data_IF_219804127404
#
_entry.id   IF_219804127404
#
_cell.length_a   1.000
_cell.length_b   1.000
_cell.length_c   1.000
_cell.angle_alpha   90.00
_cell.angle_beta   90.00
_cell.angle_gamma   90.00
#
_symmetry.space_group_name_H-M   'P 1'
#
loop_
_entity.id
_entity.type
_entity.pdbx_description
1 polymer ?
#
# COMPACT_ATOMS: atom_id res chain seq x y z
N UNK A 1 -37.42 45.44 5.83
CA UNK A 1 -35.84 45.31 6.56
C UNK A 1 -36.24 43.62 6.43
N UNK A 2 -35.77 42.90 5.04
CA UNK A 2 -35.93 41.45 4.54
C UNK A 2 -34.35 41.53 5.10
N UNK A 3 -34.09 41.14 6.21
CA UNK A 3 -32.88 40.57 7.03
C UNK A 3 -33.09 39.34 6.74
N UNK A 4 -32.73 38.18 5.37
CA UNK A 4 -32.85 36.64 4.99
C UNK A 4 -31.43 36.36 5.39
N UNK A 5 -31.14 35.98 6.86
CA UNK A 5 -30.37 35.00 7.40
C UNK A 5 -30.64 33.71 7.18
N UNK A 6 -30.11 33.09 6.55
CA UNK A 6 -30.15 31.77 6.21
C UNK A 6 -30.19 30.56 6.97
N UNK A 7 -30.95 30.46 8.12
CA UNK A 7 -31.11 29.78 8.93
C UNK A 7 -29.85 28.70 9.44
N UNK A 8 -29.55 29.00 10.66
CA UNK A 8 -28.57 28.05 11.36
C UNK A 8 -28.32 26.35 10.59
N UNK A 9 -29.74 25.91 10.64
CA UNK A 9 -29.63 24.65 9.86
C UNK A 9 -29.34 24.53 8.81
N UNK A 10 -29.65 25.42 7.72
CA UNK A 10 -29.18 25.31 6.10
C UNK A 10 -27.44 25.53 6.21
N UNK A 11 -26.89 26.36 7.12
CA UNK A 11 -26.01 26.75 7.16
C UNK A 11 -25.04 25.25 7.76
N UNK A 12 -25.26 24.63 8.34
CA UNK A 12 -25.09 23.49 9.30
C UNK A 12 -24.75 22.20 7.83
N UNK A 13 -26.25 22.37 7.39
CA UNK A 13 -26.32 21.23 6.41
C UNK A 13 -25.24 21.65 4.90
N UNK A 14 -25.03 22.83 4.60
CA UNK A 14 -24.60 23.16 3.71
C UNK A 14 -23.05 22.71 3.90
N UNK A 15 -22.57 22.84 5.21
CA UNK A 15 -21.38 22.61 5.92
C UNK A 15 -20.82 21.37 5.42
N UNK A 16 -22.04 20.30 6.31
CA UNK A 16 -21.99 18.97 6.26
C UNK A 16 -21.82 18.62 4.74
N UNK A 17 -22.48 18.68 3.77
CA UNK A 17 -22.41 18.39 2.28
C UNK A 17 -21.40 18.94 1.76
N UNK A 18 -21.08 19.92 1.83
CA UNK A 18 -19.62 20.12 1.31
C UNK A 18 -18.81 19.36 2.37
N UNK A 19 -18.15 19.18 3.61
CA UNK A 19 -17.62 18.23 3.85
C UNK A 19 -17.10 16.90 3.26
N UNK A 20 -18.67 16.42 3.37
CA UNK A 20 -19.51 14.88 2.58
C UNK A 20 -18.47 15.06 1.08
N UNK A 21 -19.08 16.11 0.29
CA UNK A 21 -18.50 15.66 -0.78
C UNK A 21 -17.31 16.45 -1.16
N UNK A 22 -16.93 16.50 -0.29
CA UNK A 22 -14.78 17.26 -0.38
C UNK A 22 -14.45 15.72 -0.06
N UNK A 23 -14.77 14.85 1.01
CA UNK A 23 -14.31 13.66 1.72
C UNK A 23 -14.73 12.59 0.13
N UNK A 24 -15.54 12.11 -0.31
CA UNK A 24 -16.21 11.84 -1.52
C UNK A 24 -15.15 11.86 -2.51
N UNK A 25 -15.09 13.43 -3.26
CA UNK A 25 -14.60 13.83 -4.09
C UNK A 25 -13.38 13.23 -3.84
N UNK A 26 -12.84 13.73 -2.78
CA UNK A 26 -11.04 13.23 -2.20
C UNK A 26 -10.82 11.76 -2.47
N UNK A 27 -11.80 10.86 -1.97
CA UNK A 27 -11.54 9.46 -1.93
C UNK A 27 -11.47 8.94 -3.24
N UNK A 28 -12.48 9.53 -4.23
CA UNK A 28 -12.06 9.36 -5.71
C UNK A 28 -11.48 10.07 -6.53
N UNK A 29 -10.84 11.55 -6.29
CA UNK A 29 -9.30 11.74 -6.67
C UNK A 29 -8.13 11.13 -6.00
N UNK A 30 -8.45 10.16 -4.97
CA UNK A 30 -7.35 9.93 -4.28
C UNK A 30 -6.11 8.94 -5.43
N UNK A 31 -5.07 9.42 -5.84
CA UNK A 31 -4.31 8.57 -6.71
C UNK A 31 -3.89 7.01 -6.14
N UNK A 32 -4.66 6.50 -6.22
CA UNK A 32 -4.52 5.13 -6.42
C UNK A 32 -3.20 4.53 -6.34
N UNK A 33 -2.74 4.01 -4.84
CA UNK A 33 -1.50 3.68 -5.05
C UNK A 33 -2.22 2.46 -5.68
N UNK A 34 -1.49 1.82 -7.25
CA UNK A 34 -1.89 0.99 -7.90
C UNK A 34 -1.49 -0.31 -7.49
N UNK A 35 -1.88 -1.69 -7.41
CA UNK A 35 -1.42 -2.81 -6.84
C UNK A 35 -0.23 -2.92 -7.88
N UNK A 36 -0.38 -2.53 -9.20
CA UNK A 36 0.78 -2.62 -9.88
C UNK A 36 2.05 -2.22 -9.81
N UNK A 37 1.97 -0.73 -9.05
CA UNK A 37 3.21 -0.17 -8.62
C UNK A 37 3.90 -0.78 -7.65
N UNK A 38 2.90 -1.21 -6.79
CA UNK A 38 3.53 -2.41 -5.61
C UNK A 38 4.05 -3.33 -6.30
N UNK A 39 3.65 -3.94 -6.83
CA UNK A 39 3.24 -5.33 -7.69
C UNK A 39 4.88 -5.48 -8.53
N UNK A 40 5.55 -4.04 -9.13
CA UNK A 40 6.60 -3.64 -9.86
C UNK A 40 7.82 -3.65 -8.83
N UNK A 41 7.45 -2.66 -7.57
CA UNK A 41 8.28 -2.84 -6.68
C UNK A 41 8.85 -4.25 -5.92
N UNK A 42 7.87 -4.98 -5.71
CA UNK A 42 7.79 -6.67 -4.97
C UNK A 42 9.04 -7.21 -6.12
N UNK A 43 8.71 -7.49 -7.57
CA UNK A 43 9.14 -7.91 -8.71
C UNK A 43 10.55 -7.47 -8.70
N UNK A 44 11.28 -6.30 -8.56
CA UNK A 44 11.97 -5.58 -8.27
C UNK A 44 12.85 -5.93 -7.66
N UNK A 45 12.49 -5.77 -6.40
CA UNK A 45 12.88 -6.54 -4.84
C UNK A 45 13.48 -8.06 -4.75
N UNK A 46 12.60 -8.95 -5.33
CA UNK A 46 12.97 -10.13 -5.51
C UNK A 46 13.52 -10.89 -6.84
N UNK A 47 14.36 -9.94 -7.74
CA UNK A 47 14.85 -10.24 -8.76
C UNK A 47 16.32 -9.27 -8.26
N UNK A 48 16.30 -8.36 -7.32
CA UNK A 48 17.83 -8.11 -6.80
C UNK A 48 18.08 -8.92 -5.83
N UNK A 49 17.80 -9.42 -4.70
CA UNK A 49 17.80 -10.28 -3.96
C UNK A 49 17.60 -12.18 -4.27
N UNK A 50 18.03 -12.11 -5.43
CA UNK A 50 18.06 -13.25 -6.40
C UNK A 50 17.13 -14.43 -6.21
N UNK A 51 15.77 -14.13 -6.26
CA UNK A 51 14.81 -14.88 -5.98
C UNK A 51 14.03 -14.50 -6.69
N UNK A 52 14.22 -14.59 -8.31
CA UNK A 52 13.33 -13.81 -9.55
C UNK A 52 12.13 -14.63 -9.71
N UNK A 53 11.03 -14.21 -9.50
CA UNK A 53 9.62 -14.79 -9.00
C UNK A 53 9.69 -15.80 -10.55
N UNK A 54 9.31 -17.26 -10.80
CA UNK A 54 8.95 -17.79 -11.82
C UNK A 54 7.83 -17.20 -12.59
N UNK A 55 7.25 -17.40 -13.57
CA UNK A 55 6.02 -16.75 -14.49
C UNK A 55 4.55 -17.41 -14.20
N UNK A 56 4.65 -18.82 -13.35
CA UNK A 56 3.64 -19.17 -12.81
C UNK A 56 3.56 -18.83 -11.25
N UNK A 57 4.62 -18.10 -10.50
CA UNK A 57 4.22 -17.86 -8.84
C UNK A 57 3.10 -16.72 -9.06
N UNK A 58 2.36 -17.38 -8.02
CA UNK A 58 0.95 -16.39 -7.34
C UNK A 58 1.48 -15.58 -6.02
N UNK A 59 1.09 -14.42 -6.03
CA UNK A 59 0.63 -13.26 -4.91
C UNK A 59 0.06 -14.10 -3.94
N UNK A 60 -0.44 -15.46 -4.04
CA UNK A 60 -1.09 -16.09 -2.93
C UNK A 60 0.06 -17.54 -2.52
N UNK A 61 0.59 -17.91 -2.89
CA UNK A 61 1.91 -18.41 -2.99
C UNK A 61 2.93 -18.02 -2.48
N UNK A 62 3.38 -16.68 -2.45
CA UNK A 62 4.19 -15.80 -1.86
C UNK A 62 3.59 -15.45 -0.57
N UNK A 63 3.00 -15.44 -0.27
CA UNK A 63 1.79 -14.85 0.97
C UNK A 63 2.05 -16.15 1.76
N UNK A 64 1.64 -17.60 1.16
CA UNK A 64 1.92 -18.20 2.15
C UNK A 64 3.18 -18.91 2.45
N UNK A 65 4.33 -18.40 1.37
CA UNK A 65 5.38 -19.17 1.64
C UNK A 65 6.16 -17.67 2.92
N UNK A 66 5.70 -16.66 3.08
CA UNK A 66 5.98 -15.34 4.19
C UNK A 66 5.30 -15.94 5.40
N UNK A 67 4.47 -17.10 5.48
CA UNK A 67 3.66 -17.49 6.64
C UNK A 67 4.82 -16.88 7.72
N UNK A 68 5.51 -17.34 7.92
CA UNK A 68 6.83 -17.21 9.41
C UNK A 68 7.35 -15.56 9.24
N UNK A 69 6.77 -14.49 8.58
CA UNK A 69 6.95 -13.29 8.70
C UNK A 69 5.74 -12.22 8.37
N UNK A 70 4.61 -12.55 9.40
CA UNK A 70 3.53 -12.08 9.24
C UNK A 70 3.10 -10.62 9.03
N UNK A 71 4.11 -10.11 9.22
CA UNK A 71 4.16 -8.29 8.55
C UNK A 71 4.52 -7.99 6.93
N UNK A 72 4.99 -9.73 6.35
CA UNK A 72 5.93 -9.38 4.99
C UNK A 72 4.56 -10.32 4.23
N UNK A 73 3.93 -11.51 4.66
CA UNK A 73 2.79 -11.64 4.37
C UNK A 73 1.78 -10.57 4.15
N UNK A 74 1.36 -9.85 4.92
CA UNK A 74 0.38 -8.98 5.14
C UNK A 74 0.69 -8.00 3.98
N UNK A 75 2.00 -7.30 3.74
CA UNK A 75 2.17 -6.79 2.29
C UNK A 75 1.82 -7.41 1.25
N UNK A 76 2.83 -8.66 0.82
CA UNK A 76 1.75 -9.27 -0.13
C UNK A 76 0.56 -9.40 -0.25
N UNK A 77 -0.47 -9.65 1.12
CA UNK A 77 -1.55 -9.68 0.91
C UNK A 77 -2.31 -8.42 0.30
N UNK A 78 -1.67 -7.36 0.62
CA UNK A 78 -2.73 -5.90 0.59
C UNK A 78 -2.10 -5.57 -0.76
N UNK A 79 -1.14 -6.40 -1.53
CA UNK A 79 -0.81 -5.90 -3.22
C UNK A 79 -1.92 -7.13 -3.53
N UNK A 80 -2.43 -8.51 -3.10
CA UNK A 80 -3.19 -9.29 -3.78
C UNK A 80 -4.14 -8.66 -3.96
N UNK A 81 -5.29 -8.11 -2.67
CA UNK A 81 -6.30 -7.35 -2.71
C UNK A 81 -6.75 -5.85 -3.23
N UNK A 82 -5.60 -5.24 -3.61
CA UNK A 82 -5.76 -4.28 -4.42
C UNK A 82 -5.73 -4.50 -5.89
N UNK A 83 -5.46 -5.87 -6.09
CA UNK A 83 -5.53 -6.14 -7.25
C UNK A 83 -6.47 -7.13 -8.18
N UNK A 84 -7.33 -7.57 -6.98
CA UNK A 84 -7.97 -8.81 -7.28
C UNK A 84 -9.73 -8.34 -6.27
N UNK A 85 -9.41 -7.97 -5.34
CA UNK A 85 -10.70 -7.23 -4.60
C UNK A 85 -10.71 -5.85 -4.81
N UNK A 86 -10.15 -5.38 -5.49
CA UNK A 86 -10.04 -3.35 -5.89
C UNK A 86 -10.29 -2.94 -4.83
N UNK A 87 -9.73 -3.53 -3.41
CA UNK A 87 -9.61 -2.62 -2.18
C UNK A 87 -8.10 -1.82 -2.47
N UNK A 88 -8.03 -0.47 -1.56
CA UNK A 88 -6.95 0.88 -1.73
C UNK A 88 -5.94 -0.06 -1.02
N UNK A 89 -4.80 -0.46 -1.15
CA UNK A 89 -4.02 -1.01 -0.46
C UNK A 89 -3.19 -0.24 0.72
N UNK A 90 -3.38 -0.66 1.60
CA UNK A 90 -3.17 -0.61 3.14
C UNK A 90 -1.87 -0.86 3.19
N UNK A 91 -0.70 -0.48 2.89
CA UNK A 91 0.78 -0.56 2.95
C UNK A 91 1.08 0.29 3.98
N UNK A 92 1.73 -0.62 5.41
CA UNK A 92 2.36 0.36 6.42
C UNK A 92 3.67 0.73 6.27
N UNK A 93 4.45 1.40 6.88
CA UNK A 93 5.97 1.53 6.88
C UNK A 93 6.58 0.27 7.77
N UNK A 94 5.95 -0.71 8.83
CA UNK A 94 6.69 -1.89 9.26
C UNK A 94 6.26 -2.59 8.25
N UNK A 95 5.29 -2.77 7.85
CA UNK A 95 4.88 -4.06 6.63
C UNK A 95 6.47 -4.18 5.23
N UNK A 96 6.80 -2.73 4.87
CA UNK A 96 7.83 -2.82 4.23
C UNK A 96 9.18 -2.76 4.87
N UNK A 97 9.39 -2.42 6.16
CA UNK A 97 10.60 -2.94 6.96
C UNK A 97 10.49 -4.58 7.41
N UNK A 98 9.42 -5.42 7.33
CA UNK A 98 9.71 -6.41 7.63
C UNK A 98 9.79 -7.43 6.61
N UNK A 99 9.59 -6.83 5.02
CA UNK A 99 9.47 -7.29 3.82
C UNK A 99 10.80 -7.43 3.21
N UNK A 100 11.19 -6.03 3.85
CA UNK A 100 12.89 -6.04 2.99
C UNK A 100 13.75 -6.68 4.72
N UNK A 101 13.46 -7.06 5.86
CA UNK A 101 14.29 -7.93 6.94
C UNK A 101 14.59 -9.25 6.37
N UNK A 102 13.03 -9.92 5.80
CA UNK A 102 12.85 -10.93 5.06
C UNK A 102 13.27 -11.11 4.11
N UNK A 103 13.78 -10.49 2.71
CA UNK A 103 14.30 -10.53 1.66
C UNK A 103 16.29 -10.19 2.51
N UNK A 104 16.36 -9.99 3.38
CA UNK A 104 17.79 -9.73 3.49
C UNK A 104 17.94 -11.07 4.43
N UNK A 105 16.60 -11.79 4.99
CA UNK A 105 17.87 -13.06 5.67
C UNK A 105 18.30 -14.19 4.30
N UNK A 106 19.10 -14.58 4.95
CA UNK A 106 20.21 -15.95 4.23
C UNK A 106 21.06 -15.33 3.16
N UNK A 107 21.05 -13.94 2.63
CA UNK A 107 22.06 -13.18 1.73
C UNK A 107 23.34 -12.86 2.10
N UNK A 108 23.38 -12.74 3.67
CA UNK A 108 24.61 -11.99 4.38
C UNK A 108 24.80 -10.61 3.79
N UNK A 109 26.11 -9.91 3.95
CA UNK A 109 25.87 -8.72 4.49
C UNK A 109 26.02 -7.77 2.95
N UNK A 110 26.44 -8.23 1.98
CA UNK A 110 26.63 -8.22 0.52
C UNK A 110 24.94 -7.86 0.22
N UNK A 111 24.13 -8.80 0.30
CA UNK A 111 22.47 -8.67 0.22
C UNK A 111 21.78 -7.80 1.28
N UNK A 112 22.35 -8.04 1.91
CA UNK A 112 21.68 -6.34 2.77
C UNK A 112 21.65 -5.34 2.31
N UNK A 113 22.74 -5.15 1.81
CA UNK A 113 23.11 -3.59 1.07
C UNK A 113 21.78 -3.86 -0.40
N UNK A 114 22.25 -4.80 -0.91
CA UNK A 114 20.78 -4.64 -1.84
C UNK A 114 19.67 -5.22 -1.66
N UNK A 115 19.13 -5.25 -0.85
CA UNK A 115 17.40 -5.51 -0.21
C UNK A 115 17.59 -4.57 -0.05
N UNK A 116 18.46 -3.28 0.78
CA UNK A 116 18.23 -1.97 0.89
C UNK A 116 17.77 -0.65 -0.42
N UNK A 117 18.54 -1.03 -0.58
CA UNK A 117 18.51 -0.55 -2.45
C UNK A 117 17.29 -0.86 -3.06
N UNK A 118 17.00 -2.28 -2.98
CA UNK A 118 15.58 -2.74 -3.54
C UNK A 118 14.01 -2.27 -3.18
N UNK A 119 14.33 -2.03 -1.84
CA UNK A 119 12.86 -1.40 -1.58
C UNK A 119 13.22 -0.30 -0.73
N UNK A 120 13.51 0.95 -1.06
CA UNK A 120 13.90 2.50 -1.08
C UNK A 120 12.71 2.41 0.07
N UNK A 121 12.90 3.33 1.20
CA UNK A 121 12.50 3.79 2.70
C UNK A 121 11.59 5.11 2.04
N UNK A 122 10.46 4.92 1.09
CA UNK A 122 9.35 5.77 1.39
C UNK A 122 8.44 5.79 3.24
N UNK A 123 9.13 7.08 3.31
CA UNK A 123 7.94 7.47 4.03
C UNK A 123 6.58 7.65 3.76
N UNK A 124 6.20 7.18 4.62
CA UNK A 124 4.56 6.47 4.50
C UNK A 124 4.67 7.68 5.69
N UNK A 125 3.47 8.37 4.89
CA UNK A 125 3.08 9.73 6.22
C UNK A 125 1.47 9.21 6.45
#
# INVERSE_FOLDING_TARGET
>A
DGGGGLPLGALVAGLLALVAGAGWLRWWTRPRQDGDALLGELRRALRRTGRPPEARTTLLELERRLHDAPDAAAYVRAIRLARYAGEPPHVTGGQRRALRAELARNLGLGGRLRALHALPPRRVR
#
